data_IF_437342029352
#
_entry.id   IF_437342029352
#
_cell.length_a   1.000
_cell.length_b   1.000
_cell.length_c   1.000
_cell.angle_alpha   90.00
_cell.angle_beta   90.00
_cell.angle_gamma   90.00
#
_symmetry.space_group_name_H-M   'P 1'
#
loop_
_entity.id
_entity.type
_entity.pdbx_description
1 polymer ?
#
# COMPACT_ATOMS: atom_id res chain seq x y z
N UNK A 1 13.38 -7.01 19.54
CA UNK A 1 13.69 -5.71 18.92
C UNK A 1 14.82 -6.03 18.56
N UNK A 2 16.16 -6.99 19.24
CA UNK A 2 17.50 -7.20 19.11
C UNK A 2 17.74 -7.28 17.63
N UNK A 3 16.90 -8.48 17.52
CA UNK A 3 16.40 -9.21 16.04
C UNK A 3 16.42 -8.61 14.53
N UNK A 4 15.35 -7.62 14.65
CA UNK A 4 15.16 -6.92 13.52
C UNK A 4 15.79 -5.95 13.17
N UNK A 5 16.68 -5.48 13.97
CA UNK A 5 17.58 -4.29 14.05
C UNK A 5 18.89 -4.72 13.71
N UNK A 6 19.74 -6.05 14.25
CA UNK A 6 20.30 -6.91 13.56
C UNK A 6 20.33 -7.63 12.46
N UNK A 7 19.21 -7.53 11.82
CA UNK A 7 19.01 -8.31 10.55
C UNK A 7 18.65 -6.95 9.59
N UNK A 8 18.07 -6.08 10.20
CA UNK A 8 17.93 -4.69 9.41
C UNK A 8 19.68 -4.10 9.07
N UNK A 9 20.61 -4.20 10.23
CA UNK A 9 22.16 -3.35 9.20
C UNK A 9 22.62 -4.85 8.88
N UNK A 10 22.24 -5.85 8.73
CA UNK A 10 23.09 -6.43 7.55
C UNK A 10 22.27 -6.65 6.49
N UNK A 11 21.16 -6.65 6.41
CA UNK A 11 20.75 -6.31 5.24
C UNK A 11 21.20 -4.72 4.60
N UNK A 12 21.48 -3.57 5.18
CA UNK A 12 22.24 -2.40 4.51
C UNK A 12 23.43 -2.86 4.27
N UNK A 13 24.33 -3.36 5.08
CA UNK A 13 25.57 -3.80 4.94
C UNK A 13 25.50 -4.63 3.70
N UNK A 14 24.94 -5.64 3.37
CA UNK A 14 24.80 -6.50 2.22
C UNK A 14 24.13 -6.10 1.29
N UNK A 15 23.88 -4.88 1.06
CA UNK A 15 23.49 -3.63 -0.15
C UNK A 15 21.94 -4.61 -0.30
N UNK A 16 20.85 -5.55 0.14
CA UNK A 16 20.22 -6.03 -0.08
C UNK A 16 18.94 -5.57 0.62
N UNK A 17 18.52 -4.13 1.43
CA UNK A 17 17.76 -3.37 2.01
C UNK A 17 16.50 -3.15 0.82
N UNK A 18 17.28 -2.81 -0.47
CA UNK A 18 15.89 -2.63 -0.88
C UNK A 18 14.93 -4.11 -1.53
N UNK A 19 15.47 -5.15 -1.60
CA UNK A 19 14.98 -6.56 -1.81
C UNK A 19 13.36 -6.31 -0.92
N UNK A 20 12.27 -6.75 -1.43
CA UNK A 20 10.83 -6.94 -0.95
C UNK A 20 10.85 -7.88 -0.32
N UNK A 21 11.99 -9.17 -0.45
CA UNK A 21 11.18 -10.45 0.31
C UNK A 21 11.98 -10.06 1.36
N UNK A 22 13.25 -9.18 1.81
CA UNK A 22 13.72 -9.09 3.24
C UNK A 22 12.57 -7.51 4.02
N UNK A 23 12.88 -7.09 3.16
CA UNK A 23 11.47 -5.78 4.00
C UNK A 23 10.72 -6.57 4.35
N UNK A 24 9.76 -7.39 3.74
CA UNK A 24 8.61 -8.25 4.12
C UNK A 24 8.91 -8.51 5.44
N UNK A 25 10.49 -9.32 5.72
CA UNK A 25 10.98 -10.23 6.67
C UNK A 25 10.70 -9.21 7.81
N UNK A 26 11.47 -8.16 7.69
CA UNK A 26 11.55 -7.12 8.40
C UNK A 26 10.41 -6.75 8.98
N UNK A 27 9.51 -6.24 8.35
CA UNK A 27 8.02 -5.41 8.44
C UNK A 27 7.42 -6.46 9.47
N UNK A 28 7.62 -7.59 8.99
CA UNK A 28 6.73 -8.82 10.05
C UNK A 28 7.52 -8.64 11.38
N UNK A 29 8.70 -9.34 11.58
CA UNK A 29 9.48 -8.93 12.93
C UNK A 29 8.97 -7.49 13.62
N UNK A 30 9.16 -6.42 13.24
CA UNK A 30 8.55 -5.40 13.61
C UNK A 30 7.30 -5.50 14.01
N UNK A 31 6.12 -5.80 13.55
CA UNK A 31 5.07 -5.64 13.62
C UNK A 31 4.38 -6.64 14.91
N UNK A 32 5.43 -7.81 14.72
CA UNK A 32 4.84 -9.10 16.02
C UNK A 32 5.96 -8.08 17.27
N UNK A 33 6.81 -7.24 17.10
CA UNK A 33 7.36 -6.77 18.34
C UNK A 33 6.80 -5.63 19.04
N UNK A 34 5.29 -5.30 18.11
CA UNK A 34 4.81 -4.18 18.70
C UNK A 34 5.18 -2.61 18.38
N UNK A 35 6.09 -3.13 17.77
CA UNK A 35 6.87 -1.55 17.50
C UNK A 35 6.08 -0.67 15.56
N UNK A 36 5.02 -0.18 16.06
CA UNK A 36 4.16 -0.11 14.91
C UNK A 36 5.32 1.40 13.94
N UNK A 37 5.74 1.99 14.99
CA UNK A 37 6.33 3.56 14.41
C UNK A 37 7.60 2.88 13.98
N UNK A 38 8.72 1.66 13.86
CA UNK A 38 9.86 1.13 13.48
C UNK A 38 9.15 0.32 12.16
N UNK A 39 7.97 -0.23 12.31
CA UNK A 39 7.63 -0.83 11.02
C UNK A 39 7.01 0.36 10.13
N UNK A 40 6.13 1.24 10.50
CA UNK A 40 5.77 2.37 9.80
C UNK A 40 6.83 3.44 8.84
N UNK A 41 7.62 3.41 9.67
CA UNK A 41 9.24 4.00 9.18
C UNK A 41 9.42 3.32 7.92
N UNK A 42 10.13 1.87 7.83
CA UNK A 42 10.42 1.04 7.32
C UNK A 42 9.41 0.78 5.98
N UNK A 43 8.17 1.11 6.24
CA UNK A 43 7.22 1.18 5.18
C UNK A 43 7.05 2.20 3.73
N UNK A 44 7.71 3.65 4.91
CA UNK A 44 7.36 4.81 4.29
C UNK A 44 8.64 4.94 3.72
N UNK A 45 10.00 3.97 3.69
CA UNK A 45 11.27 4.18 3.34
C UNK A 45 10.80 3.00 1.68
N UNK A 46 9.97 2.12 1.51
CA UNK A 46 9.61 1.20 0.18
C UNK A 46 8.98 2.29 -0.70
N UNK A 47 9.19 2.34 -1.81
CA UNK A 47 9.19 3.09 -2.82
C UNK A 47 7.83 2.47 -3.53
N UNK A 48 7.87 1.08 -3.76
CA UNK A 48 6.48 0.49 -3.87
C UNK A 48 6.38 -0.98 -3.46
N UNK A 49 5.78 -0.59 -2.05
CA UNK A 49 5.17 -1.32 -1.26
C UNK A 49 4.21 -1.93 -1.81
N UNK A 50 4.19 -3.58 -1.46
CA UNK A 50 3.34 -4.56 -2.35
C UNK A 50 2.14 -5.05 -1.71
N UNK A 51 0.76 -5.42 -2.19
CA UNK A 51 -0.69 -5.46 -0.87
C UNK A 51 -0.11 -5.98 -0.04
N UNK A 52 1.20 -7.20 0.06
CA UNK A 52 0.89 -7.91 1.18
C UNK A 52 1.59 -7.10 2.49
N UNK A 53 2.08 -6.31 1.93
CA UNK A 53 2.52 -4.96 2.87
C UNK A 53 1.86 -4.55 3.73
N UNK A 54 0.59 -3.83 2.66
CA UNK A 54 -0.07 -2.69 2.87
C UNK A 54 -1.39 -4.12 4.24
N UNK A 55 -1.34 -5.30 3.44
CA UNK A 55 -2.92 -5.85 4.46
C UNK A 55 -1.50 -6.60 5.85
N UNK A 56 -0.72 -6.56 6.07
CA UNK A 56 0.30 -6.66 7.23
C UNK A 56 -0.12 -5.64 7.85
N UNK A 57 0.23 -4.30 7.55
CA UNK A 57 -0.21 -3.16 8.11
C UNK A 57 -1.32 -2.70 8.77
N UNK A 58 -2.55 -3.31 7.97
CA UNK A 58 -3.92 -2.88 8.02
C UNK A 58 -4.18 -4.20 9.16
N UNK A 59 -3.01 -5.51 9.18
CA UNK A 59 -3.86 -6.19 10.56
C UNK A 59 -2.90 -6.22 11.60
N UNK A 60 -2.04 -5.31 11.69
CA UNK A 60 -1.21 -4.47 12.96
C UNK A 60 -1.96 -3.27 13.41
N UNK A 61 -2.78 -2.39 12.67
CA UNK A 61 -3.19 -1.19 12.61
C UNK A 61 -4.63 -1.61 13.51
N UNK A 62 -5.04 -2.60 12.72
CA UNK A 62 -6.41 -3.39 13.61
C UNK A 62 -6.24 -4.05 14.90
N UNK A 63 -5.20 -4.23 15.22
CA UNK A 63 -4.54 -5.22 16.47
C UNK A 63 -4.56 -4.08 17.44
N UNK A 64 -4.33 -2.59 17.02
CA UNK A 64 -3.50 -1.16 17.62
C UNK A 64 -4.78 -0.82 18.38
N UNK A 65 -4.71 0.39 19.08
CA UNK A 65 -5.92 1.18 19.44
C UNK A 65 -5.73 2.08 18.57
N UNK A 66 -5.26 1.97 17.35
CA UNK A 66 -5.49 3.58 16.38
C UNK A 66 -5.83 2.77 15.33
N UNK A 67 -6.98 2.59 15.23
CA UNK A 67 -7.39 2.19 13.58
C UNK A 67 -7.76 3.27 12.69
N UNK A 68 -7.55 4.31 12.90
CA UNK A 68 -7.46 5.16 12.15
C UNK A 68 -6.32 5.40 11.53
N UNK A 69 -5.06 4.86 11.42
CA UNK A 69 -4.36 4.78 10.36
C UNK A 69 -4.50 3.32 9.50
N UNK A 70 -5.31 3.07 9.67
CA UNK A 70 -5.56 1.45 8.83
C UNK A 70 -5.91 2.41 7.85
N UNK A 71 -7.09 2.96 8.13
CA UNK A 71 -8.02 4.10 6.57
C UNK A 71 -6.99 4.92 6.24
N UNK A 72 -6.48 5.33 6.82
CA UNK A 72 -5.38 7.19 6.11
C UNK A 72 -4.37 5.38 5.15
N UNK A 73 -3.74 4.54 5.66
CA UNK A 73 -2.89 3.91 4.55
C UNK A 73 -3.74 2.79 3.82
N UNK A 74 -5.39 2.54 3.88
CA UNK A 74 -5.71 2.38 2.71
C UNK A 74 -6.54 3.34 1.63
N UNK A 75 -7.00 4.43 2.08
CA UNK A 75 -6.92 5.58 1.27
C UNK A 75 -5.54 5.75 0.60
N UNK A 76 -4.41 5.93 1.10
CA UNK A 76 -3.02 6.42 0.59
C UNK A 76 -2.71 4.60 -0.93
N UNK A 77 -3.05 3.48 -0.44
CA UNK A 77 -3.21 2.22 -1.45
C UNK A 77 -3.49 2.46 -2.41
N UNK A 78 -5.38 3.13 -2.01
CA UNK A 78 -5.89 3.70 -3.21
C UNK A 78 -5.60 4.30 -4.39
N UNK A 79 -4.83 5.49 -3.79
CA UNK A 79 -4.27 6.63 -4.28
C UNK A 79 -3.28 6.45 -5.12
N UNK A 80 -2.14 5.53 -4.78
CA UNK A 80 -0.86 5.69 -5.56
C UNK A 80 -0.01 3.89 -5.20
N UNK A 81 -0.93 2.74 -4.61
CA UNK A 81 -0.67 1.66 -3.88
C UNK A 81 -0.88 1.12 -5.08
N UNK A 82 -1.04 -0.37 -5.39
CA UNK A 82 -1.38 -1.31 -6.00
C UNK A 82 -2.59 -1.80 -5.64
N UNK A 83 -3.33 -2.24 -6.48
CA UNK A 83 -4.89 -2.47 -6.43
C UNK A 83 -5.14 -3.19 -5.24
N UNK A 84 -5.85 -3.01 -4.09
CA UNK A 84 -6.35 -3.86 -2.88
C UNK A 84 -6.75 -4.93 -4.14
N UNK A 85 -5.97 -6.22 -3.28
CA UNK A 85 -6.70 -7.52 -3.63
C UNK A 85 -7.83 -7.82 -2.80
N UNK A 86 -8.66 -8.41 -3.76
CA UNK A 86 -10.29 -9.34 -3.32
C UNK A 86 -10.05 -9.20 -1.84
N UNK A 87 -9.68 -9.88 -1.12
CA UNK A 87 -9.19 -9.67 0.32
C UNK A 87 -9.20 -8.76 1.04
N UNK A 88 -8.94 -7.61 0.89
CA UNK A 88 -8.87 -6.29 1.45
C UNK A 88 -10.05 -5.80 1.87
N UNK A 89 -11.54 -5.46 1.00
CA UNK A 89 -12.73 -5.46 1.33
C UNK A 89 -13.85 -5.38 0.10
N UNK A 90 -14.54 -6.77 0.55
CA UNK A 90 -15.48 -7.31 -0.25
C UNK A 90 -16.86 -6.22 -1.18
N UNK A 91 -16.50 -5.21 -0.03
CA UNK A 91 -17.56 -3.96 -0.19
C UNK A 91 -17.49 -3.08 -1.19
N UNK A 92 -16.30 -2.68 -1.55
CA UNK A 92 -16.23 -1.67 -2.45
C UNK A 92 -15.73 -1.32 -4.35
N UNK A 93 -16.46 -3.20 -4.58
CA UNK A 93 -16.23 -2.36 -5.99
C UNK A 93 -17.42 -2.64 -6.84
N UNK A 94 -18.39 -0.99 -6.58
CA UNK A 94 -19.13 -0.71 -7.69
C UNK A 94 -18.20 -0.07 -8.71
N UNK A 95 -17.88 -0.84 -9.85
CA UNK A 95 -17.06 0.18 -11.33
C UNK A 95 -18.13 1.25 -11.60
N UNK A 96 -17.51 2.74 -11.62
CA UNK A 96 -18.21 3.92 -11.96
C UNK A 96 -18.41 3.75 -13.53
N UNK A 97 -19.47 3.80 -14.13
CA UNK A 97 -19.81 3.24 -15.57
C UNK A 97 -18.35 4.47 -16.20
N UNK A 98 -18.28 4.31 -17.37
CA UNK A 98 -16.80 5.38 -18.35
C UNK A 98 -17.94 6.55 -18.82
N UNK A 99 -17.65 7.47 -17.92
CA UNK A 99 -18.23 8.94 -18.54
C UNK A 99 -17.48 9.25 -19.58
N UNK A 100 -17.64 8.82 -21.01
CA UNK A 100 -17.34 8.98 -22.43
C UNK A 100 -18.43 9.50 -22.93
N UNK A 101 -18.68 10.51 -22.78
CA UNK A 101 -19.52 11.43 -23.93
C UNK A 101 -19.19 12.80 -24.04
N UNK A 102 -17.80 13.45 -24.68
CA UNK A 102 -17.51 14.55 -25.12
C UNK A 102 -18.53 15.22 -25.82
N UNK A 103 -19.01 16.15 -26.50
CA UNK A 103 -19.78 17.24 -26.65
C UNK A 103 -18.53 17.65 -28.44
N UNK A 104 -18.86 17.20 -29.18
CA UNK A 104 -18.31 17.12 -30.92
C UNK A 104 -18.89 18.20 -32.11
N UNK A 105 -19.10 19.75 -31.06
CA UNK A 105 -19.44 20.53 -32.33
C UNK A 105 -19.48 20.39 -33.44
N UNK A 106 -20.43 20.53 -34.59
CA UNK A 106 -20.23 21.50 -35.54
C UNK A 106 -19.35 21.28 -37.19
N UNK A 107 -19.79 20.65 -38.03
CA UNK A 107 -20.30 21.31 -39.34
C UNK A 107 -21.29 21.18 -40.34
N UNK A 108 -22.32 21.18 -40.42
CA UNK A 108 -22.19 22.27 -41.96
C UNK A 108 -22.02 21.80 -43.30
N UNK A 109 -22.85 21.98 -44.77
CA UNK A 109 -23.18 21.73 -45.60
C UNK A 109 -23.61 19.87 -46.18
N UNK A 110 -23.95 20.17 -47.32
CA UNK A 110 -24.73 20.61 -47.90
C UNK A 110 -25.75 20.08 -49.12
N UNK A 111 -26.88 20.46 -49.13
CA UNK A 111 -28.00 19.74 -50.32
C UNK A 111 -27.42 19.32 -51.36
N UNK A 112 -27.97 18.45 -52.39
CA UNK A 112 -29.13 18.66 -53.09
C UNK A 112 -30.73 18.74 -52.84
#
# INVERSE_FOLDING_TARGET
MQEAKRLHAHLITSGLHQQENYLRKLITLYTSSSSLHHARLLFDAIHHPSTYLYNTMFRVYAASPTPLHALLLHRHMLRHGPPPDTYTFPSCSRPAPPSHTSPKARNSTAKP
#
